data_IF_069729766654
#
_entry.id   IF_069729766654
#
_cell.length_a   1.000
_cell.length_b   1.000
_cell.length_c   1.000
_cell.angle_alpha   90.00
_cell.angle_beta   90.00
_cell.angle_gamma   90.00
#
_symmetry.space_group_name_H-M   'P 1'
#
loop_
_entity.id
_entity.type
_entity.pdbx_description
1 polymer ?
#
# COMPACT_ATOMS: atom_id res chain seq x y z
N UNK A 1 8.32 60.58 -47.28
CA UNK A 1 7.18 59.68 -46.86
C UNK A 1 7.59 57.78 -46.56
N UNK A 2 7.00 58.37 -45.31
CA UNK A 2 7.84 56.90 -44.11
C UNK A 2 6.49 55.55 -44.24
N UNK A 3 6.46 54.53 -45.01
CA UNK A 3 5.32 53.48 -44.83
C UNK A 3 5.56 53.03 -43.52
N UNK A 4 4.39 53.46 -42.65
CA UNK A 4 4.39 52.75 -41.46
C UNK A 4 3.88 51.37 -41.74
N UNK A 5 4.46 50.10 -41.40
CA UNK A 5 3.68 48.94 -42.28
C UNK A 5 2.21 48.67 -41.01
N UNK A 6 1.57 48.44 -41.83
CA UNK A 6 -0.17 48.06 -41.44
C UNK A 6 -0.18 46.83 -40.28
N UNK A 7 1.12 45.94 -40.56
CA UNK A 7 0.67 45.03 -39.30
C UNK A 7 0.47 45.58 -38.24
N UNK A 8 1.60 46.53 -38.02
CA UNK A 8 1.25 47.31 -36.51
C UNK A 8 0.30 47.67 -35.83
N UNK A 9 -0.70 47.92 -36.62
CA UNK A 9 -1.73 49.08 -36.69
C UNK A 9 -2.67 47.84 -36.52
N UNK A 10 -2.92 46.52 -36.93
CA UNK A 10 -3.84 45.80 -36.77
C UNK A 10 -3.54 44.87 -35.47
N UNK A 11 -2.23 44.89 -34.72
CA UNK A 11 -1.77 44.30 -33.41
C UNK A 11 -2.14 45.31 -32.58
N UNK A 12 -2.50 46.62 -33.00
CA UNK A 12 -2.73 47.88 -31.90
C UNK A 12 -4.51 47.65 -31.32
N UNK A 13 -5.16 47.39 -32.81
CA UNK A 13 -6.33 47.52 -32.32
C UNK A 13 -7.16 46.44 -31.61
N UNK A 14 -6.21 45.31 -31.77
CA UNK A 14 -6.72 43.64 -31.50
C UNK A 14 -6.65 43.82 -29.63
N UNK A 15 -5.67 44.89 -29.64
CA UNK A 15 -5.37 44.91 -27.90
C UNK A 15 -6.64 46.08 -27.59
N UNK A 16 -6.98 46.43 -28.16
CA UNK A 16 -8.29 47.47 -28.10
C UNK A 16 -9.48 46.75 -27.95
N UNK A 17 -9.66 46.11 -28.62
CA UNK A 17 -10.76 45.70 -28.86
C UNK A 17 -11.08 44.52 -27.93
N UNK A 18 -10.43 43.99 -26.62
CA UNK A 18 -10.75 42.81 -25.60
C UNK A 18 -10.41 41.69 -25.89
N UNK A 19 -9.91 41.27 -27.12
CA UNK A 19 -9.94 40.13 -27.68
C UNK A 19 -8.82 39.27 -26.65
N UNK A 20 -7.73 40.26 -26.67
CA UNK A 20 -6.33 39.41 -25.74
C UNK A 20 -6.27 39.53 -24.38
N UNK A 21 -7.07 39.93 -23.55
CA UNK A 21 -7.17 40.08 -21.92
C UNK A 21 -8.37 39.33 -22.22
N UNK A 22 -9.42 39.11 -23.18
CA UNK A 22 -10.56 37.52 -22.81
C UNK A 22 -9.67 36.34 -23.39
N UNK A 23 -8.41 36.31 -24.20
CA UNK A 23 -8.00 34.96 -24.30
C UNK A 23 -6.95 34.58 -23.49
N UNK A 24 -6.64 35.32 -23.07
CA UNK A 24 -5.66 35.79 -21.51
C UNK A 24 -6.23 35.25 -20.25
N UNK A 25 -7.43 35.59 -19.79
CA UNK A 25 -8.47 35.23 -18.84
C UNK A 25 -8.74 34.14 -19.44
N UNK A 26 -9.36 33.42 -20.42
CA UNK A 26 -9.32 31.80 -20.92
C UNK A 26 -8.59 31.24 -20.51
N UNK A 27 -7.65 31.45 -20.95
CA UNK A 27 -6.05 30.30 -20.52
C UNK A 27 -5.90 30.74 -19.45
N UNK A 28 -6.14 31.96 -18.20
CA UNK A 28 -6.38 31.59 -16.96
C UNK A 28 -6.88 30.66 -16.26
N UNK A 29 -8.06 30.86 -16.55
CA UNK A 29 -9.43 29.70 -16.02
C UNK A 29 -9.06 28.19 -16.86
N UNK A 30 -8.61 28.04 -17.84
CA UNK A 30 -7.73 26.58 -17.73
C UNK A 30 -6.68 26.20 -17.40
N UNK A 31 -5.87 26.63 -17.28
CA UNK A 31 -4.58 26.80 -15.82
C UNK A 31 -4.99 26.28 -14.73
N UNK A 32 -6.06 27.60 -14.19
CA UNK A 32 -6.87 27.28 -12.67
C UNK A 32 -7.46 25.74 -12.59
N UNK A 33 -8.46 25.49 -13.90
CA UNK A 33 -9.16 24.69 -13.51
C UNK A 33 -8.05 23.12 -13.91
N UNK A 34 -7.55 22.97 -14.30
CA UNK A 34 -6.86 22.32 -14.64
C UNK A 34 -5.65 21.75 -13.52
N UNK A 35 -4.90 22.97 -12.87
CA UNK A 35 -4.55 22.78 -11.48
C UNK A 35 -5.20 21.80 -10.50
N UNK A 36 -7.04 22.38 -10.68
CA UNK A 36 -7.76 22.10 -9.75
C UNK A 36 -8.20 21.06 -9.74
N UNK A 37 -8.23 20.35 -11.38
CA UNK A 37 -8.32 18.99 -11.39
C UNK A 37 -7.14 17.70 -11.00
N UNK A 38 -6.06 18.42 -10.80
CA UNK A 38 -4.77 18.16 -10.62
C UNK A 38 -4.95 17.82 -9.06
N UNK A 39 -5.17 18.71 -8.46
CA UNK A 39 -5.43 18.89 -7.04
C UNK A 39 -6.60 18.33 -5.87
N UNK A 40 -6.82 17.74 -7.03
CA UNK A 40 -8.13 16.56 -6.44
C UNK A 40 -7.51 16.02 -5.52
N UNK A 41 -7.15 16.45 -4.14
CA UNK A 41 -6.68 15.08 -3.09
C UNK A 41 -7.87 14.46 -2.68
N UNK A 42 -7.45 12.74 -3.42
CA UNK A 42 -8.09 11.80 -3.14
C UNK A 42 -8.51 11.56 -1.65
N UNK A 43 -9.36 11.91 -1.24
CA UNK A 43 -9.98 11.47 0.24
C UNK A 43 -9.52 10.11 0.62
N UNK A 44 -8.52 10.12 0.70
CA UNK A 44 -7.49 8.92 1.34
C UNK A 44 -7.89 8.76 2.84
N UNK A 45 -8.77 7.38 2.83
CA UNK A 45 -9.19 6.78 3.74
C UNK A 45 -8.41 6.75 4.39
N UNK A 46 -8.94 7.46 6.11
CA UNK A 46 -7.73 7.74 7.06
C UNK A 46 -7.71 6.45 7.79
N UNK A 47 -7.27 5.22 8.19
CA UNK A 47 -7.41 4.16 8.77
C UNK A 47 -6.04 4.11 9.60
N UNK A 48 -6.22 3.60 10.73
CA UNK A 48 -4.94 2.98 11.67
C UNK A 48 -4.60 1.84 11.84
N UNK A 49 -5.63 0.97 10.84
CA UNK A 49 -5.10 -0.57 10.53
C UNK A 49 -3.77 -0.38 9.45
N UNK A 50 -3.03 -1.53 10.46
CA UNK A 50 -1.83 -1.75 9.25
C UNK A 50 -1.64 -2.54 8.43
N UNK A 51 -1.31 -2.43 7.41
CA UNK A 51 -0.95 -3.23 6.17
C UNK A 51 0.60 -3.47 6.32
N UNK A 52 0.40 -5.45 6.26
CA UNK A 52 1.25 -5.89 6.20
C UNK A 52 1.82 -6.49 5.18
N UNK A 53 3.03 -6.02 4.34
CA UNK A 53 3.58 -6.87 3.19
C UNK A 53 4.44 -8.55 3.45
N UNK A 54 3.99 -9.20 2.63
CA UNK A 54 4.70 -10.21 2.85
C UNK A 54 5.21 -10.86 1.48
N UNK A 55 6.68 -11.24 1.11
CA UNK A 55 7.19 -11.70 -0.30
C UNK A 55 6.81 -13.64 0.04
N UNK A 56 7.32 -13.27 -1.42
CA UNK A 56 7.18 -14.92 -2.05
C UNK A 56 8.60 -15.62 -1.66
N UNK A 57 8.52 -17.11 -2.01
CA UNK A 57 9.67 -17.92 -2.13
C UNK A 57 10.75 -17.19 -2.83
N UNK A 58 12.30 -17.32 -1.95
CA UNK A 58 13.21 -16.93 -2.72
C UNK A 58 13.45 -15.10 -2.66
N UNK A 59 12.02 -14.81 -2.22
CA UNK A 59 12.62 -13.25 -2.53
C UNK A 59 12.33 -12.09 -1.59
N UNK A 60 12.86 -10.97 -1.04
CA UNK A 60 12.44 -10.29 0.09
C UNK A 60 11.74 -9.36 -0.05
N UNK A 61 11.65 -8.26 1.06
CA UNK A 61 10.90 -7.17 0.74
C UNK A 61 10.55 -6.15 -0.28
N UNK A 62 11.95 -6.34 -0.83
CA UNK A 62 12.46 -5.38 -2.62
C UNK A 62 11.32 -5.94 -3.48
N UNK A 63 10.37 -7.05 -3.20
CA UNK A 63 9.53 -7.36 -4.58
C UNK A 63 8.17 -6.47 -4.25
N UNK A 64 7.78 -5.99 -3.45
CA UNK A 64 6.52 -5.11 -2.78
C UNK A 64 6.61 -3.71 -2.79
N UNK A 65 8.19 -3.38 -3.03
CA UNK A 65 9.23 -1.92 -2.48
C UNK A 65 8.30 -0.96 -3.84
N UNK A 66 8.28 -1.39 -4.96
CA UNK A 66 7.61 -0.24 -5.50
C UNK A 66 6.02 -0.08 -5.51
N UNK A 67 5.19 -1.09 -4.79
CA UNK A 67 4.04 -0.53 -4.38
C UNK A 67 4.13 0.50 -3.44
N UNK A 68 4.90 0.37 -1.89
CA UNK A 68 4.91 0.85 -1.16
C UNK A 68 5.68 2.07 -1.26
N UNK A 69 6.75 2.01 -2.13
CA UNK A 69 7.08 3.64 -2.14
C UNK A 69 6.15 4.53 -3.27
N UNK A 70 5.42 4.04 -3.76
CA UNK A 70 3.90 4.52 -4.61
C UNK A 70 2.91 5.11 -3.32
N UNK A 71 2.74 4.51 -2.88
CA UNK A 71 1.68 4.43 -1.51
C UNK A 71 2.45 5.86 -0.62
N UNK A 72 3.72 5.57 -0.44
CA UNK A 72 4.50 7.02 0.31
C UNK A 72 4.63 8.20 -0.60
N UNK A 73 4.18 8.01 -1.84
CA UNK A 73 4.64 9.01 -2.81
C UNK A 73 3.08 9.93 -3.00
N UNK A 74 2.24 8.94 -3.06
CA UNK A 74 0.77 9.46 -2.92
C UNK A 74 0.16 9.94 -2.00
N UNK A 75 0.79 9.97 -0.45
CA UNK A 75 0.88 10.53 0.80
C UNK A 75 -0.25 9.22 1.11
N UNK A 76 -0.24 8.31 0.93
CA UNK A 76 -1.55 7.34 1.39
C UNK A 76 -1.14 6.65 2.82
N UNK A 77 0.43 6.17 2.86
CA UNK A 77 0.34 6.14 3.95
C UNK A 77 1.92 7.31 4.47
N UNK A 78 1.73 7.50 5.56
CA UNK A 78 2.68 8.21 6.29
C UNK A 78 3.75 7.66 7.01
N UNK A 79 3.74 6.27 7.33
CA UNK A 79 4.84 5.36 8.39
C UNK A 79 4.89 4.09 7.44
N UNK A 80 6.57 3.88 7.30
CA UNK A 80 7.08 2.43 6.71
C UNK A 80 7.98 1.60 7.76
N UNK A 81 7.66 0.80 8.13
CA UNK A 81 8.42 -0.22 8.68
C UNK A 81 9.13 -1.23 8.52
N UNK A 82 9.92 -2.10 8.14
CA UNK A 82 10.81 -3.46 8.11
C UNK A 82 10.79 -4.14 9.14
N UNK A 83 10.23 -5.27 9.18
CA UNK A 83 9.95 -6.42 9.93
C UNK A 83 10.72 -7.51 9.57
N UNK A 84 12.41 -7.62 9.97
CA UNK A 84 13.40 -8.12 10.06
C UNK A 84 12.53 -9.95 10.65
N UNK A 85 12.58 -11.07 10.17
CA UNK A 85 12.64 -12.82 10.67
C UNK A 85 13.59 -14.00 10.64
N UNK A 86 14.64 -13.61 11.15
CA UNK A 86 15.33 -14.41 11.27
C UNK A 86 15.52 -15.78 11.14
N UNK A 87 15.95 -17.10 10.82
CA UNK A 87 16.09 -18.71 10.44
C UNK A 87 15.27 -19.34 11.58
N UNK A 88 15.53 -18.59 13.00
CA UNK A 88 14.86 -19.46 14.27
C UNK A 88 13.68 -18.52 14.36
N UNK A 89 13.17 -17.23 13.48
CA UNK A 89 11.90 -16.61 14.12
C UNK A 89 12.28 -15.87 14.73
N UNK A 90 12.85 -14.88 15.31
CA UNK A 90 12.98 -13.82 15.95
C UNK A 90 12.77 -12.75 15.17
N UNK A 91 12.32 -11.98 15.73
CA UNK A 91 11.78 -10.05 14.98
C UNK A 91 12.67 -9.26 15.62
N UNK A 92 13.00 -8.25 14.12
CA UNK A 92 13.70 -7.43 14.83
C UNK A 92 13.39 -6.21 13.50
N UNK A 93 12.44 -5.20 14.45
CA UNK A 93 11.51 -4.17 13.79
C UNK A 93 12.22 -3.21 13.58
N UNK A 94 12.76 -2.29 12.47
CA UNK A 94 13.49 -1.13 12.25
C UNK A 94 12.35 -0.16 11.66
N UNK A 95 12.54 1.19 12.21
CA UNK A 95 11.67 2.41 11.80
C UNK A 95 10.89 2.50 13.08
N UNK A 96 9.99 3.99 12.76
CA UNK A 96 9.90 4.30 13.87
C UNK A 96 8.27 3.66 13.95
N UNK A 97 7.87 3.95 15.48
CA UNK A 97 6.23 3.79 15.97
C UNK A 97 5.01 3.69 14.88
N UNK A 98 4.48 2.78 15.03
CA UNK A 98 3.61 3.36 13.69
C UNK A 98 2.27 3.39 14.49
N UNK A 99 2.56 3.26 15.87
CA UNK A 99 0.62 3.63 16.78
C UNK A 99 0.75 4.70 16.85
N UNK A 100 -1.15 5.04 15.98
CA UNK A 100 -1.87 6.27 15.95
C UNK A 100 -1.25 6.57 14.55
N UNK A 101 -0.33 6.26 13.43
CA UNK A 101 -0.05 6.40 12.26
C UNK A 101 -1.23 6.22 11.13
N UNK A 102 -0.94 7.21 10.21
CA UNK A 102 -1.67 6.96 9.56
C UNK A 102 -1.68 6.03 8.23
N UNK A 103 -2.34 4.97 8.17
CA UNK A 103 -2.54 3.47 6.98
C UNK A 103 -0.93 2.84 7.15
N UNK A 104 -0.32 2.85 8.55
CA UNK A 104 0.90 2.15 8.27
C UNK A 104 1.09 1.30 7.93
N UNK A 105 2.58 1.06 7.04
CA UNK A 105 2.92 -0.11 6.09
C UNK A 105 3.73 -1.17 7.15
N UNK A 106 4.18 -2.44 7.17
CA UNK A 106 5.05 -3.07 7.46
C UNK A 106 5.40 -4.29 6.48
N UNK A 107 6.59 -3.87 5.84
CA UNK A 107 7.49 -4.73 5.29
C UNK A 107 8.16 -5.97 5.66
N UNK A 108 7.86 -6.98 5.62
CA UNK A 108 8.63 -8.48 6.46
C UNK A 108 9.84 -9.15 5.42
N UNK A 109 10.46 -8.91 5.99
CA UNK A 109 11.34 -9.81 5.49
C UNK A 109 11.91 -11.14 6.29
N UNK A 110 11.61 -12.24 5.72
CA UNK A 110 11.97 -13.35 6.24
C UNK A 110 13.31 -13.74 5.65
N UNK A 111 14.17 -13.95 6.42
CA UNK A 111 15.81 -14.48 6.22
C UNK A 111 15.61 -16.01 5.64
N UNK A 112 15.29 -16.75 6.12
CA UNK A 112 14.57 -18.14 5.25
C UNK A 112 13.57 -18.36 4.71
N UNK A 113 13.91 -17.38 3.28
CA UNK A 113 13.41 -17.47 2.38
C UNK A 113 12.39 -18.42 1.34
N UNK A 114 13.34 -19.51 1.49
CA UNK A 114 13.23 -21.13 0.70
C UNK A 114 12.70 -21.57 1.66
N UNK A 115 12.11 -21.43 2.94
CA UNK A 115 11.60 -22.75 3.15
C UNK A 115 9.90 -22.99 3.10
N UNK A 116 9.69 -23.97 2.73
CA UNK A 116 8.33 -24.88 2.26
C UNK A 116 7.09 -25.26 3.48
N UNK A 117 7.80 -25.14 4.23
CA UNK A 117 6.81 -25.90 5.80
C UNK A 117 5.81 -24.74 5.82
N UNK A 118 4.52 -24.69 5.36
CA UNK A 118 3.65 -23.28 5.80
C UNK A 118 3.38 -23.24 7.72
N UNK A 119 4.19 -24.34 7.75
CA UNK A 119 4.01 -24.62 9.86
C UNK A 119 4.56 -23.35 10.10
N UNK A 120 6.01 -23.47 9.81
CA UNK A 120 7.07 -22.89 9.51
C UNK A 120 6.76 -21.11 9.45
N UNK A 121 6.60 -21.09 8.16
CA UNK A 121 5.85 -19.54 7.52
C UNK A 121 4.98 -19.10 8.27
N UNK A 122 3.95 -20.27 9.14
CA UNK A 122 2.74 -19.66 10.09
C UNK A 122 3.41 -18.72 11.00
N UNK A 123 4.30 -19.49 11.69
CA UNK A 123 5.08 -19.17 13.03
C UNK A 123 5.96 -17.80 12.79
N UNK A 124 6.67 -17.71 11.63
CA UNK A 124 7.07 -16.42 11.27
C UNK A 124 6.32 -15.10 11.33
N UNK A 125 4.97 -15.35 10.77
CA UNK A 125 4.23 -14.41 10.56
C UNK A 125 3.10 -13.63 11.75
N UNK A 126 3.01 -15.16 12.73
CA UNK A 126 2.84 -15.23 14.31
C UNK A 126 4.00 -13.96 15.15
N UNK A 127 4.86 -14.72 14.90
CA UNK A 127 6.57 -13.76 15.42
C UNK A 127 5.78 -12.78 15.57
N UNK A 128 5.85 -11.55 13.53
CA UNK A 128 5.59 -10.57 13.35
C UNK A 128 4.14 -9.94 13.83
N UNK A 129 3.22 -10.09 14.07
CA UNK A 129 2.19 -9.85 14.81
C UNK A 129 2.22 -9.88 16.33
N UNK A 130 2.74 -10.65 17.00
CA UNK A 130 2.87 -10.13 18.23
C UNK A 130 4.09 -9.28 18.39
N UNK A 131 5.08 -8.94 17.50
CA UNK A 131 6.06 -7.89 17.86
C UNK A 131 5.32 -6.46 17.62
N UNK A 132 4.65 -6.89 16.65
CA UNK A 132 3.87 -5.21 16.30
C UNK A 132 2.88 -5.13 17.16
N UNK A 133 2.19 -6.23 17.94
CA UNK A 133 1.15 -5.87 18.97
C UNK A 133 1.93 -5.08 20.55
N UNK A 134 3.06 -6.24 20.59
CA UNK A 134 3.62 -5.30 21.48
C UNK A 134 4.47 -4.08 22.02
N UNK A 135 5.15 -3.92 20.72
CA UNK A 135 5.97 -2.20 20.49
C UNK A 135 4.87 -1.94 20.07
N UNK A 136 3.79 -1.26 19.45
CA UNK A 136 3.18 -1.01 18.64
C UNK A 136 1.50 -0.63 18.78
N UNK A 137 1.11 -1.72 19.66
CA UNK A 137 -0.34 -1.90 19.94
C UNK A 137 -1.59 -2.03 19.27
N UNK A 138 -1.16 -3.05 17.88
CA UNK A 138 -1.94 -3.02 16.97
C UNK A 138 -3.20 -3.95 17.01
N UNK A 139 -3.95 -3.18 16.92
CA UNK A 139 -5.85 -4.34 17.24
C UNK A 139 -6.00 -4.41 16.10
N UNK A 140 -6.06 -5.04 14.38
CA UNK A 140 -6.12 -5.13 13.47
C UNK A 140 -5.12 -4.87 12.17
N UNK A 141 -5.32 -5.91 11.37
CA UNK A 141 -4.35 -5.48 10.25
C UNK A 141 -5.01 -5.83 8.94
N UNK A 142 -4.64 -5.57 7.70
CA UNK A 142 -4.49 -6.04 6.75
C UNK A 142 -3.37 -7.03 5.61
N UNK A 143 -3.61 -7.63 5.34
CA UNK A 143 -2.62 -8.52 4.46
C UNK A 143 -2.04 -7.88 2.97
N UNK A 144 -1.14 -8.21 2.83
CA UNK A 144 -0.62 -8.47 0.92
C UNK A 144 0.38 -8.95 0.91
N UNK A 145 0.14 -10.22 0.42
CA UNK A 145 1.01 -11.13 0.67
C UNK A 145 1.20 -11.90 -1.08
N UNK A 146 2.11 -12.23 -1.76
CA UNK A 146 2.67 -12.48 -2.80
C UNK A 146 2.77 -13.92 -2.93
N UNK A 147 2.62 -14.73 -3.95
CA UNK A 147 3.08 -16.17 -4.45
C UNK A 147 2.83 -17.06 -2.94
N UNK A 148 4.27 -17.85 -2.32
CA UNK A 148 4.20 -18.73 -1.22
C UNK A 148 3.90 -17.41 0.05
N UNK A 149 4.24 -16.23 0.27
CA UNK A 149 3.27 -15.60 1.16
C UNK A 149 2.17 -15.41 1.50
N UNK A 150 1.18 -15.87 0.02
CA UNK A 150 -0.43 -16.19 0.30
C UNK A 150 -0.33 -17.43 1.40
N UNK A 151 0.41 -18.60 1.29
CA UNK A 151 0.03 -19.40 1.90
C UNK A 151 0.70 -19.78 3.19
N UNK A 152 1.77 -18.84 3.57
CA UNK A 152 1.92 -18.28 5.06
C UNK A 152 0.93 -18.00 5.78
N UNK A 153 0.06 -16.61 4.83
CA UNK A 153 -0.63 -15.84 5.53
C UNK A 153 -1.71 -16.57 6.24
N UNK A 154 -2.11 -17.39 4.77
CA UNK A 154 -3.45 -18.28 5.37
C UNK A 154 -3.18 -19.27 6.38
N UNK A 155 -2.08 -19.94 6.50
CA UNK A 155 -1.94 -21.06 7.73
C UNK A 155 -1.54 -19.99 8.81
N UNK A 156 -0.93 -18.61 8.65
CA UNK A 156 -1.26 -18.06 10.26
C UNK A 156 -2.71 -17.84 10.53
N UNK A 157 -3.34 -17.16 9.66
CA UNK A 157 -4.89 -16.78 9.85
C UNK A 157 -5.73 -18.29 10.42
N UNK A 158 -5.57 -19.49 9.89
CA UNK A 158 -6.01 -20.64 10.58
C UNK A 158 -5.54 -21.24 11.89
N UNK A 159 -4.18 -21.01 12.19
CA UNK A 159 -3.50 -21.48 13.42
C UNK A 159 -3.51 -20.75 14.59
N UNK A 160 -3.46 -18.89 13.97
CA UNK A 160 -3.28 -18.32 14.90
C UNK A 160 -4.59 -17.05 14.84
N UNK A 161 -4.75 -16.52 13.55
CA UNK A 161 -5.96 -15.21 13.25
C UNK A 161 -7.04 -15.09 14.13
N UNK A 162 -7.68 -16.80 14.79
CA UNK A 162 -8.64 -16.68 16.04
C UNK A 162 -8.50 -16.76 17.71
N UNK A 163 -7.06 -16.41 17.98
CA UNK A 163 -6.85 -16.95 19.49
C UNK A 163 -7.15 -15.69 19.73
N UNK A 164 -7.79 -15.75 21.21
CA UNK A 164 -7.76 -14.80 22.03
C UNK A 164 -6.81 -13.52 22.24
N UNK A 165 -7.29 -12.56 22.12
CA UNK A 165 -6.43 -11.38 22.12
C UNK A 165 -5.50 -11.08 20.76
N UNK A 166 -5.66 -11.93 19.68
CA UNK A 166 -5.01 -11.68 18.40
C UNK A 166 -6.18 -10.62 17.75
N UNK A 167 -4.77 -9.87 17.43
CA UNK A 167 -5.68 -8.57 16.05
C UNK A 167 -6.20 -9.05 15.53
N UNK A 168 -7.42 -8.13 15.24
CA UNK A 168 -8.01 -8.87 14.00
C UNK A 168 -7.49 -8.36 12.57
N UNK A 169 -7.75 -9.70 12.02
CA UNK A 169 -7.53 -9.44 10.15
C UNK A 169 -8.48 -9.07 9.56
N UNK A 170 -8.36 -8.00 8.81
CA UNK A 170 -9.42 -7.10 8.06
C UNK A 170 -9.95 -7.57 6.35
N UNK A 171 -8.51 -7.24 5.90
CA UNK A 171 -8.07 -7.43 4.27
C UNK A 171 -7.01 -8.62 3.93
N UNK A 172 -7.77 -9.10 2.97
CA UNK A 172 -6.09 -9.46 2.10
C UNK A 172 -6.27 -9.25 0.89
N UNK A 173 -5.01 -8.70 0.11
CA UNK A 173 -4.79 -8.75 -1.27
C UNK A 173 -3.99 -9.83 -1.69
N UNK A 174 -4.31 -10.86 -2.66
CA UNK A 174 -3.62 -11.87 -2.80
C UNK A 174 -2.84 -11.58 -4.32
N UNK A 175 -1.63 -12.10 -4.36
CA UNK A 175 -0.70 -11.44 -4.85
C UNK A 175 -0.23 -12.54 -6.12
N UNK A 176 -0.61 -13.06 -7.55
CA UNK A 176 0.37 -14.17 -7.94
C UNK A 176 0.20 -15.37 -6.97
N UNK A 177 -1.27 -15.48 -6.02
CA UNK A 177 -1.40 -16.98 -5.30
C UNK A 177 -2.60 -17.24 -6.14
N UNK A 178 -2.57 -18.75 -5.71
CA UNK A 178 -3.92 -19.38 -5.94
C UNK A 178 -4.17 -20.47 -4.62
N UNK A 179 -5.30 -20.74 -4.49
CA UNK A 179 -6.00 -21.22 -3.28
C UNK A 179 -5.73 -22.72 -3.65
N UNK A 180 -5.52 -23.19 -4.82
CA UNK A 180 -5.39 -24.33 -4.84
C UNK A 180 -4.19 -25.30 -4.24
N UNK A 181 -3.11 -24.54 -3.79
CA UNK A 181 -2.28 -25.40 -3.22
C UNK A 181 -2.69 -25.73 -1.86
N UNK A 182 -3.64 -25.55 -0.99
CA UNK A 182 -4.34 -25.17 0.19
C UNK A 182 -4.79 -26.58 0.37
N UNK A 183 -5.82 -26.71 -0.63
CA UNK A 183 -6.48 -28.37 -0.76
C UNK A 183 -5.98 -29.84 -0.80
N UNK A 184 -5.19 -29.52 -1.83
CA UNK A 184 -3.67 -30.61 -2.04
C UNK A 184 -2.95 -30.78 -0.61
N UNK A 185 -2.56 -30.08 0.38
CA UNK A 185 -2.40 -30.18 1.86
C UNK A 185 -3.09 -30.30 2.79
N UNK A 186 -4.45 -30.68 2.36
CA UNK A 186 -5.60 -31.05 3.46
C UNK A 186 -5.77 -30.34 4.40
N UNK A 187 -5.43 -28.24 4.51
CA UNK A 187 -5.56 -27.73 5.01
C UNK A 187 -6.64 -27.29 4.63
N UNK A 188 -8.31 -27.12 5.62
CA UNK A 188 -9.56 -26.64 5.31
C UNK A 188 -9.49 -25.18 5.86
N UNK A 189 -10.14 -23.93 4.80
CA UNK A 189 -10.45 -23.05 5.19
C UNK A 189 -11.27 -22.95 6.44
N UNK A 190 -10.72 -21.95 7.16
CA UNK A 190 -12.07 -22.06 8.54
C UNK A 190 -12.91 -21.07 7.76
N UNK A 191 -14.20 -21.35 8.46
CA UNK A 191 -15.58 -20.93 7.91
C UNK A 191 -15.80 -19.18 7.66
N UNK A 192 -15.09 -18.45 8.94
CA UNK A 192 -14.79 -17.10 9.12
C UNK A 192 -14.00 -16.27 7.69
N UNK A 193 -13.02 -17.39 7.00
CA UNK A 193 -13.04 -17.27 5.47
C UNK A 193 -13.43 -16.82 4.34
N UNK A 194 -14.17 -18.14 4.47
CA UNK A 194 -15.28 -18.34 3.17
C UNK A 194 -16.83 -17.41 3.51
N UNK A 195 -16.99 -16.83 3.93
CA UNK A 195 -18.06 -15.21 3.79
C UNK A 195 -17.47 -14.32 4.16
N UNK A 196 -16.52 -13.91 3.42
CA UNK A 196 -15.51 -12.47 2.94
C UNK A 196 -15.22 -12.06 1.57
N UNK A 197 -15.58 -13.45 0.95
CA UNK A 197 -15.02 -13.32 -0.71
C UNK A 197 -15.84 -13.33 -1.40
N UNK A 198 -16.87 -12.52 -1.47
CA UNK A 198 -17.95 -12.24 -2.51
C UNK A 198 -17.17 -10.78 -2.88
#
# INVERSE_FOLDING_TARGET
MACRPQLLDEVIDDEKNGVFPALLAALIRLLISSYGFMSQKSSHWVNSTTTIFIHGYGSSYHAEETMVMRARFNNITSTVVLARVDNDGNVRISGPSIKGKRNPIVEVNLENNRQTDMNEGARYINNVIQALQKRDGIKSYNLVAHSMGNMDAFSYVARYGTQAGAPVWKKQAVLAGGLTGWSRQGGTLPSSITGNLG
#
